data_IF_394432056045
#
_entry.id   IF_394432056045
#
_cell.length_a   1.000
_cell.length_b   1.000
_cell.length_c   1.000
_cell.angle_alpha   90.00
_cell.angle_beta   90.00
_cell.angle_gamma   90.00
#
_symmetry.space_group_name_H-M   'P 1'
#
loop_
_entity.id
_entity.type
_entity.pdbx_description
1 polymer ?
#
# COMPACT_ATOMS: atom_id res chain seq x y z
N UNK A 1 -10.08 2.83 6.35
CA UNK A 1 -10.28 4.26 5.79
C UNK A 1 -10.03 4.55 4.37
N UNK A 2 -10.07 5.86 3.87
CA UNK A 2 -9.24 5.93 2.42
C UNK A 2 -8.64 7.33 2.57
N UNK A 3 -7.71 7.72 2.32
CA UNK A 3 -6.70 8.79 2.40
C UNK A 3 -8.10 10.04 2.20
N UNK A 4 -8.27 10.00 1.05
CA UNK A 4 -9.29 11.42 0.67
C UNK A 4 -10.71 10.95 0.07
N UNK A 5 -11.32 11.28 1.24
CA UNK A 5 -12.80 11.07 0.76
C UNK A 5 -13.38 10.08 1.06
N UNK A 6 -14.33 9.36 0.31
CA UNK A 6 -15.10 8.00 0.98
C UNK A 6 -15.21 6.45 0.50
N UNK A 7 -14.27 6.69 -1.19
CA UNK A 7 -14.19 5.66 -1.88
C UNK A 7 -12.37 5.45 -2.23
N UNK A 8 -11.78 4.39 -2.64
CA UNK A 8 -10.39 4.07 -3.38
C UNK A 8 -10.13 5.18 -4.57
N UNK A 9 -8.74 6.18 -4.56
CA UNK A 9 -8.48 6.98 -5.53
C UNK A 9 -7.40 6.53 -5.69
N UNK A 10 -6.70 7.16 -6.76
CA UNK A 10 -5.79 7.16 -7.63
C UNK A 10 -4.62 7.33 -6.55
N UNK A 11 -4.67 8.56 -5.47
CA UNK A 11 -3.72 8.77 -4.63
C UNK A 11 -3.38 7.57 -3.21
N UNK A 12 -4.37 6.61 -3.00
CA UNK A 12 -4.35 5.80 -2.07
C UNK A 12 -3.48 4.39 -2.55
N UNK A 13 -3.39 4.48 -4.13
CA UNK A 13 -2.69 3.71 -4.90
C UNK A 13 -0.96 4.00 -5.02
N UNK A 14 -0.52 5.28 -5.39
CA UNK A 14 0.34 6.08 -5.22
C UNK A 14 0.65 5.81 -4.03
N UNK A 15 0.25 5.60 -2.98
CA UNK A 15 0.76 6.11 -1.48
C UNK A 15 1.49 4.61 -1.25
N UNK A 16 0.15 3.76 -1.29
CA UNK A 16 0.83 1.79 -1.33
C UNK A 16 1.64 1.65 -2.39
N UNK A 17 1.89 2.30 -3.60
CA UNK A 17 3.08 1.64 -4.36
C UNK A 17 4.58 2.90 -3.63
N UNK A 18 4.28 4.23 -3.26
CA UNK A 18 5.38 4.97 -2.58
C UNK A 18 6.20 3.59 -0.88
N UNK A 19 5.18 3.74 -0.63
CA UNK A 19 5.50 2.14 0.92
C UNK A 19 6.53 1.01 0.48
N UNK A 20 6.38 0.84 -0.82
CA UNK A 20 7.38 -0.87 -1.24
C UNK A 20 8.21 -0.18 -1.92
N UNK A 21 8.31 0.85 -2.51
CA UNK A 21 9.39 2.08 -3.28
C UNK A 21 10.76 2.11 -2.02
N UNK A 22 10.37 2.30 -0.50
CA UNK A 22 11.93 2.71 0.02
C UNK A 22 12.80 1.47 0.22
N UNK A 23 14.06 2.09 -0.27
CA UNK A 23 14.63 0.87 0.28
C UNK A 23 15.00 0.04 2.04
N UNK A 24 14.58 0.80 2.59
CA UNK A 24 14.57 0.69 3.79
C UNK A 24 13.36 -0.07 4.21
N UNK A 25 13.06 -1.17 4.06
CA UNK A 25 11.53 -1.86 4.08
C UNK A 25 11.53 -2.15 5.63
N UNK A 26 12.52 -2.46 6.37
CA UNK A 26 12.69 -2.79 7.96
C UNK A 26 11.95 -1.41 8.85
N UNK A 27 12.08 -0.15 8.44
CA UNK A 27 11.49 1.33 8.90
C UNK A 27 10.14 1.66 8.32
N UNK A 28 10.40 1.20 7.18
CA UNK A 28 8.68 1.03 6.89
C UNK A 28 7.74 0.29 7.17
N UNK A 29 8.34 -1.07 7.89
CA UNK A 29 7.46 -1.48 8.88
C UNK A 29 6.78 -1.38 9.69
N UNK A 30 8.08 -1.01 10.35
CA UNK A 30 8.25 -0.05 11.81
C UNK A 30 6.79 1.01 11.89
N UNK A 31 7.30 1.99 10.69
CA UNK A 31 6.23 3.33 10.46
C UNK A 31 4.81 2.54 10.08
N UNK A 32 4.53 1.50 9.40
CA UNK A 32 3.26 0.91 9.56
C UNK A 32 2.57 0.70 10.83
N UNK A 33 3.19 -0.28 11.89
CA UNK A 33 3.37 -1.11 12.60
C UNK A 33 2.93 0.21 13.93
N UNK A 34 3.90 1.43 14.02
CA UNK A 34 3.35 2.70 14.23
C UNK A 34 2.59 3.29 14.50
N UNK A 35 1.65 3.39 13.16
CA UNK A 35 0.77 4.17 12.81
C UNK A 35 -0.75 2.89 12.83
N UNK A 36 -1.78 2.88 13.05
CA UNK A 36 -2.59 2.10 13.16
C UNK A 36 -3.93 2.58 11.55
N UNK A 37 -3.75 3.82 11.49
CA UNK A 37 -4.88 4.25 11.00
C UNK A 37 -4.08 4.08 9.34
N UNK A 38 -2.44 4.26 8.85
CA UNK A 38 -1.80 4.22 7.75
C UNK A 38 -1.60 2.94 7.70
N UNK A 39 -1.87 1.91 8.49
CA UNK A 39 -1.70 0.54 8.49
C UNK A 39 -2.93 -0.46 7.34
N UNK A 40 -3.93 0.29 8.06
CA UNK A 40 -5.57 0.13 8.08
C UNK A 40 -5.62 0.86 6.49
N UNK A 41 -4.98 1.62 5.85
CA UNK A 41 -5.48 2.40 4.98
C UNK A 41 -4.39 1.52 3.73
N UNK A 42 -3.46 1.07 3.91
CA UNK A 42 -2.49 0.19 2.94
C UNK A 42 -3.18 -1.03 3.01
N UNK A 43 -3.62 -1.81 4.08
CA UNK A 43 -4.18 -3.21 3.98
C UNK A 43 -5.32 -3.26 2.99
N UNK A 44 -6.20 -2.21 3.09
CA UNK A 44 -7.47 -2.11 2.51
C UNK A 44 -7.07 -1.53 0.82
N UNK A 45 -6.25 -0.92 0.63
CA UNK A 45 -5.67 -0.92 -0.60
C UNK A 45 -4.81 -2.60 -1.31
N UNK A 46 -4.34 -2.92 -0.77
CA UNK A 46 -4.11 -4.52 -0.92
C UNK A 46 -4.99 -5.24 -0.93
N UNK A 47 -6.54 -5.26 -0.11
CA UNK A 47 -7.16 -6.41 -0.61
C UNK A 47 -8.23 -5.99 -1.50
N UNK A 48 -7.87 -4.88 -2.46
CA UNK A 48 -9.05 -4.75 -3.54
C UNK A 48 -8.62 -5.70 -4.45
N UNK A 49 -9.65 -6.59 -5.22
CA UNK A 49 -9.87 -7.50 -5.37
C UNK A 49 -8.64 -7.90 -7.14
N UNK A 50 -9.06 -6.28 -7.64
CA UNK A 50 -8.69 -5.53 -8.80
C UNK A 50 -6.74 -5.19 -8.50
N UNK A 51 -6.46 -5.12 -7.47
CA UNK A 51 -4.83 -4.77 -7.26
C UNK A 51 -4.40 -6.11 -6.81
N UNK A 52 -4.95 -6.99 -5.88
CA UNK A 52 -4.50 -8.24 -5.63
C UNK A 52 -4.27 -9.27 -6.87
N UNK A 53 -5.03 -8.80 -7.54
CA UNK A 53 -5.10 -9.84 -9.05
C UNK A 53 -3.97 -9.29 -9.23
N UNK A 54 -3.50 -7.98 -9.53
CA UNK A 54 -2.04 -7.12 -10.08
C UNK A 54 -1.23 -7.26 -9.55
N UNK A 55 -1.31 -8.03 -8.56
CA UNK A 55 -0.18 -8.11 -7.50
C UNK A 55 0.65 -9.13 -7.65
N UNK A 56 -0.30 -10.41 -7.93
CA UNK A 56 -0.14 -11.98 -8.17
C UNK A 56 0.52 -11.93 -9.39
N UNK A 57 -0.30 -10.94 -10.56
CA UNK A 57 0.23 -11.68 -11.84
C UNK A 57 1.32 -10.60 -12.49
N UNK A 58 2.08 -9.92 -11.95
CA UNK A 58 3.01 -8.35 -12.73
C UNK A 58 4.01 -9.15 -12.19
N UNK A 59 5.30 -8.72 -13.61
CA UNK A 59 6.55 -8.94 -13.45
C UNK A 59 7.18 -8.94 -11.54
N UNK A 60 7.65 -9.92 -11.55
CA UNK A 60 8.64 -9.73 -9.94
C UNK A 60 10.09 -8.56 -10.63
N UNK A 61 10.12 -7.53 -9.85
CA UNK A 61 11.16 -6.96 -10.25
C UNK A 61 11.97 -6.89 -9.15
N UNK A 62 13.49 -7.14 -9.47
CA UNK A 62 14.40 -6.88 -8.26
C UNK A 62 14.27 -5.38 -7.99
N UNK A 63 14.44 -4.70 -7.06
CA UNK A 63 15.02 -3.18 -6.67
C UNK A 63 16.25 -3.35 -6.24
#
# INVERSE_FOLDING_TARGET
GYWIGSRLSLFDIQLYNLIHFFDDQQSVQKSLEGCSALKSIHDKVEQTPAIKKWLAERPQTTM
#
